data_IF_059997226750
#
_entry.id   IF_059997226750
#
_cell.length_a   1.000
_cell.length_b   1.000
_cell.length_c   1.000
_cell.angle_alpha   90.00
_cell.angle_beta   90.00
_cell.angle_gamma   90.00
#
_symmetry.space_group_name_H-M   'P 1'
#
loop_
_entity.id
_entity.type
_entity.pdbx_description
1 polymer ?
#
# COMPACT_ATOMS: atom_id res chain seq x y z
N UNK A 1 24.84 -2.70 41.60
CA UNK A 1 24.62 -2.95 40.02
C UNK A 1 24.18 -1.97 39.27
N UNK A 2 23.48 -0.86 39.99
CA UNK A 2 22.66 0.41 38.72
C UNK A 2 23.87 1.17 38.27
N UNK A 3 25.12 1.90 39.08
CA UNK A 3 26.32 2.74 38.61
C UNK A 3 26.97 1.81 37.78
N UNK A 4 27.37 0.70 37.45
CA UNK A 4 27.95 0.01 37.11
C UNK A 4 27.41 -0.20 35.27
N UNK A 5 26.11 -0.63 35.61
CA UNK A 5 25.25 -0.55 34.61
C UNK A 5 25.25 0.86 33.73
N UNK A 6 24.81 1.66 34.43
CA UNK A 6 25.28 3.42 33.72
C UNK A 6 26.79 3.18 32.94
N UNK A 7 27.49 3.20 33.68
CA UNK A 7 28.80 3.35 32.54
C UNK A 7 28.90 2.22 31.66
N UNK A 8 28.38 0.97 31.78
CA UNK A 8 28.56 -0.40 30.79
C UNK A 8 27.82 0.85 29.43
N UNK A 9 27.12 1.07 29.85
CA UNK A 9 25.62 1.33 28.94
C UNK A 9 26.30 2.89 28.54
N UNK A 10 26.88 3.49 28.80
CA UNK A 10 27.35 4.90 28.65
C UNK A 10 28.63 4.64 27.59
N UNK A 11 29.41 3.10 28.32
CA UNK A 11 30.94 3.25 27.22
C UNK A 11 30.34 2.56 25.40
N UNK A 12 29.20 1.28 25.91
CA UNK A 12 28.83 1.16 24.42
C UNK A 12 28.32 1.66 23.50
N UNK A 13 27.28 3.33 24.19
CA UNK A 13 27.28 3.83 23.27
C UNK A 13 28.43 4.57 22.32
N UNK A 14 29.48 5.10 23.26
CA UNK A 14 30.53 5.94 22.56
C UNK A 14 31.14 5.35 22.18
N UNK A 15 31.48 3.93 21.81
CA UNK A 15 32.36 2.76 21.27
C UNK A 15 32.20 2.21 20.57
N UNK A 16 33.20 1.24 19.75
CA UNK A 16 32.66 -0.08 18.67
C UNK A 16 32.48 -1.17 19.58
N UNK A 17 31.70 -2.16 19.23
CA UNK A 17 31.60 -3.54 19.68
C UNK A 17 33.15 -4.08 20.05
N UNK A 18 34.30 -4.14 18.94
CA UNK A 18 35.24 -4.59 19.12
C UNK A 18 36.29 -4.28 20.92
N UNK A 19 35.98 -2.84 20.93
CA UNK A 19 36.70 -2.04 21.93
C UNK A 19 35.78 -2.11 23.17
N UNK A 20 34.19 -2.88 23.04
CA UNK A 20 33.26 -2.63 24.00
C UNK A 20 33.88 -4.02 24.23
N UNK A 21 34.10 -4.92 23.69
CA UNK A 21 33.96 -5.95 24.16
C UNK A 21 35.34 -6.58 24.84
N UNK A 22 36.91 -5.66 24.46
CA UNK A 22 38.12 -5.65 25.25
C UNK A 22 37.50 -5.05 26.68
N UNK A 23 37.03 -4.20 26.51
CA UNK A 23 36.48 -3.34 27.91
C UNK A 23 35.55 -4.07 29.00
N UNK A 24 35.16 -4.60 28.22
CA UNK A 24 33.83 -6.00 29.26
C UNK A 24 34.79 -6.97 30.05
N UNK A 25 35.88 -7.29 29.12
CA UNK A 25 36.33 -8.75 29.69
C UNK A 25 38.00 -8.32 31.08
N UNK A 26 38.05 -6.80 31.22
CA UNK A 26 38.75 -5.87 31.88
C UNK A 26 38.04 -5.73 32.88
N UNK A 27 36.68 -5.45 33.40
CA UNK A 27 36.04 -5.13 34.30
C UNK A 27 36.01 -6.44 35.60
N UNK A 28 36.54 -6.32 36.65
CA UNK A 28 36.44 -7.49 37.56
C UNK A 28 34.97 -7.71 38.29
N UNK A 29 34.26 -6.81 38.22
CA UNK A 29 33.01 -7.03 37.89
C UNK A 29 31.82 -7.82 37.63
N UNK A 30 32.44 -8.11 36.40
CA UNK A 30 31.77 -8.97 35.17
C UNK A 30 32.07 -10.40 35.40
N UNK A 31 33.48 -10.39 36.46
CA UNK A 31 34.09 -11.59 36.99
C UNK A 31 32.93 -12.88 37.82
N UNK A 32 32.19 -11.90 38.68
CA UNK A 32 31.26 -12.76 39.21
C UNK A 32 30.53 -12.96 38.96
N UNK A 33 30.21 -14.83 39.19
CA UNK A 33 28.87 -15.23 38.47
C UNK A 33 27.36 -15.34 38.98
N UNK A 34 27.56 -14.65 39.99
CA UNK A 34 26.31 -14.00 41.15
C UNK A 34 25.67 -12.61 40.79
N UNK A 35 26.66 -11.56 40.55
CA UNK A 35 26.87 -10.18 40.39
C UNK A 35 26.11 -9.93 38.62
N UNK A 36 26.36 -10.56 37.97
CA UNK A 36 26.40 -10.35 36.10
C UNK A 36 25.44 -10.04 35.87
N UNK A 37 24.28 -11.01 36.43
CA UNK A 37 22.93 -11.15 35.74
C UNK A 37 22.38 -10.09 36.34
N UNK A 38 22.31 -9.55 37.30
CA UNK A 38 22.01 -7.98 38.17
C UNK A 38 22.71 -7.10 37.66
N UNK A 39 24.00 -6.93 36.81
CA UNK A 39 24.36 -5.77 36.45
C UNK A 39 23.62 -5.96 34.66
N UNK A 40 23.61 -7.22 34.35
CA UNK A 40 22.73 -7.03 32.94
C UNK A 40 21.88 -6.41 32.83
N UNK A 41 20.48 -6.81 33.84
CA UNK A 41 19.67 -5.91 34.19
C UNK A 41 19.71 -4.54 33.92
N UNK A 42 20.56 -4.39 35.07
CA UNK A 42 20.79 -2.38 35.52
C UNK A 42 21.36 -1.95 33.85
N UNK A 43 22.12 -2.54 32.74
CA UNK A 43 22.67 -2.28 32.17
C UNK A 43 21.74 -1.91 31.18
N UNK A 44 20.23 -2.80 31.06
CA UNK A 44 19.24 -2.97 29.97
C UNK A 44 18.24 -1.74 30.52
N UNK A 45 18.01 -1.89 31.56
CA UNK A 45 17.08 -0.20 32.23
C UNK A 45 18.27 1.22 31.91
N UNK A 46 19.05 0.99 31.80
CA UNK A 46 20.30 1.93 31.82
C UNK A 46 19.81 2.03 30.07
N UNK A 47 20.22 1.23 29.85
CA UNK A 47 19.97 1.74 27.88
C UNK A 47 18.52 2.15 27.76
N UNK A 48 17.44 1.60 28.26
CA UNK A 48 16.37 1.37 27.91
C UNK A 48 15.81 3.36 28.50
N UNK A 49 16.62 3.97 29.11
CA UNK A 49 16.55 4.96 30.05
C UNK A 49 16.53 5.97 28.62
N UNK A 50 17.45 5.85 28.06
CA UNK A 50 18.47 6.98 27.42
C UNK A 50 18.07 6.77 25.71
N UNK A 51 17.94 5.85 25.53
CA UNK A 51 17.60 5.27 23.74
C UNK A 51 18.85 5.53 23.13
N UNK A 52 20.15 4.99 23.36
CA UNK A 52 21.31 5.45 22.55
C UNK A 52 21.05 4.87 21.33
N UNK A 53 21.99 5.24 20.34
CA UNK A 53 22.14 4.88 18.91
C UNK A 53 23.05 3.63 18.75
N UNK A 54 22.81 2.59 19.22
CA UNK A 54 23.22 1.01 19.13
C UNK A 54 23.84 0.41 17.75
N UNK A 55 24.90 0.16 17.66
CA UNK A 55 25.44 -1.21 15.88
C UNK A 55 24.56 -2.08 16.42
N UNK A 56 24.13 -2.42 15.75
CA UNK A 56 23.56 -4.50 15.77
C UNK A 56 25.25 -4.55 16.21
N UNK A 57 26.18 -4.71 15.99
CA UNK A 57 27.19 -5.55 16.42
C UNK A 57 27.71 -5.16 17.60
N UNK A 58 27.20 -4.31 19.06
CA UNK A 58 27.44 -4.01 20.14
C UNK A 58 25.86 -4.22 20.45
N UNK A 59 24.79 -4.50 20.11
CA UNK A 59 23.81 -5.55 20.51
C UNK A 59 23.94 -6.14 20.72
N UNK A 60 24.73 -7.22 19.67
CA UNK A 60 25.10 -8.62 19.92
C UNK A 60 26.09 -8.66 20.99
N UNK A 61 27.09 -7.79 21.02
CA UNK A 61 28.41 -8.08 22.22
C UNK A 61 27.45 -8.13 23.63
N UNK A 62 26.77 -7.19 23.65
CA UNK A 62 25.47 -7.18 25.27
C UNK A 62 24.97 -8.02 25.56
N UNK A 63 24.04 -8.94 24.58
CA UNK A 63 23.18 -10.04 24.54
C UNK A 63 24.03 -11.09 24.82
N UNK A 64 25.24 -11.46 24.12
CA UNK A 64 26.05 -12.52 24.41
C UNK A 64 27.02 -12.27 25.97
N UNK A 65 27.81 -11.34 26.04
CA UNK A 65 28.52 -10.93 27.41
C UNK A 65 27.39 -11.34 28.68
N UNK A 66 26.17 -10.94 28.51
CA UNK A 66 25.02 -11.21 29.66
C UNK A 66 24.22 -12.14 29.52
N UNK A 67 24.25 -13.18 28.54
CA UNK A 67 23.15 -14.07 27.64
C UNK A 67 21.55 -14.12 28.27
N UNK A 68 21.43 -12.36 27.25
CA UNK A 68 19.90 -11.93 27.85
C UNK A 68 19.15 -12.83 26.86
N UNK A 69 19.59 -13.41 25.43
CA UNK A 69 18.64 -14.26 24.80
C UNK A 69 18.53 -15.70 25.22
N UNK A 70 19.33 -15.63 26.52
CA UNK A 70 18.23 -17.18 26.96
C UNK A 70 17.10 -17.10 27.86
N UNK A 71 16.31 -18.34 27.30
CA UNK A 71 15.44 -18.54 27.14
C UNK A 71 14.87 -18.85 28.79
N UNK A 72 15.87 -19.49 29.61
CA UNK A 72 15.82 -20.02 30.73
C UNK A 72 15.94 -18.30 31.87
N UNK A 73 16.06 -17.23 30.97
CA UNK A 73 16.47 -15.98 31.92
C UNK A 73 15.51 -15.08 32.57
N UNK A 74 15.06 -14.07 33.14
CA UNK A 74 14.01 -13.66 34.06
C UNK A 74 13.71 -12.63 32.61
N UNK A 75 14.61 -12.23 31.69
CA UNK A 75 14.32 -10.86 30.77
C UNK A 75 13.32 -11.66 29.75
N UNK A 76 11.95 -11.05 29.11
CA UNK A 76 11.20 -11.05 28.26
C UNK A 76 11.85 -10.70 26.89
N UNK A 77 11.85 -12.09 26.34
CA UNK A 77 12.66 -12.06 24.86
C UNK A 77 11.69 -10.93 23.78
N UNK A 78 10.12 -10.13 24.09
CA UNK A 78 10.00 -9.50 23.48
C UNK A 78 10.08 -8.28 23.64
N UNK A 79 10.37 -7.98 25.05
CA UNK A 79 11.14 -6.79 25.54
C UNK A 79 12.38 -6.23 25.23
N UNK A 80 12.96 -7.56 24.93
CA UNK A 80 14.47 -7.35 24.11
C UNK A 80 14.19 -7.11 23.14
N UNK A 81 13.98 -7.76 21.74
CA UNK A 81 13.46 -7.60 20.50
C UNK A 81 13.04 -5.70 20.65
N UNK A 82 11.81 -5.52 21.08
CA UNK A 82 11.62 -4.21 20.67
C UNK A 82 12.77 -3.67 21.24
N UNK A 83 13.66 -3.27 22.44
CA UNK A 83 14.36 -2.37 22.45
C UNK A 83 15.46 -2.53 21.79
N UNK A 84 16.15 -3.45 21.34
CA UNK A 84 17.36 -4.05 20.47
C UNK A 84 16.74 -3.10 19.13
N UNK A 85 15.71 -3.25 18.43
CA UNK A 85 14.84 -2.52 17.22
C UNK A 85 15.18 -0.64 17.57
N UNK A 86 14.84 -0.38 18.89
CA UNK A 86 14.61 0.47 18.95
C UNK A 86 16.55 1.63 19.02
N UNK A 87 16.78 0.75 19.61
CA UNK A 87 18.79 1.27 19.28
C UNK A 87 19.32 1.51 18.10
N UNK A 88 18.95 0.04 17.01
CA UNK A 88 19.62 -0.11 15.89
C UNK A 88 18.23 0.81 15.12
N UNK A 89 17.38 1.42 15.19
CA UNK A 89 16.44 2.63 14.41
C UNK A 89 17.35 3.64 14.94
N UNK A 90 17.56 3.86 16.16
CA UNK A 90 18.61 5.00 16.38
C UNK A 90 19.79 5.29 15.51
N UNK A 91 20.37 4.28 15.76
CA UNK A 91 22.01 4.13 15.11
C UNK A 91 21.89 4.23 13.55
N UNK A 92 20.76 3.70 12.98
CA UNK A 92 20.24 3.79 11.29
C UNK A 92 19.91 5.11 10.86
N UNK A 93 19.63 6.09 11.61
CA UNK A 93 19.02 7.39 11.83
C UNK A 93 20.35 8.13 11.96
N UNK A 94 21.43 8.10 12.85
CA UNK A 94 22.69 8.55 13.01
C UNK A 94 23.39 9.01 11.90
N UNK A 95 24.46 9.28 11.41
CA UNK A 95 25.91 10.12 10.67
C UNK A 95 26.29 8.19 10.25
N UNK A 96 26.65 7.83 11.77
CA UNK A 96 27.15 6.68 11.86
C UNK A 96 26.61 5.56 10.64
N UNK A 97 25.45 5.39 10.94
CA UNK A 97 24.21 4.59 9.97
C UNK A 97 23.78 4.66 9.28
N UNK A 98 24.32 5.48 8.30
CA UNK A 98 23.58 6.13 7.27
C UNK A 98 23.83 5.15 5.87
N UNK A 99 25.02 4.61 5.93
CA UNK A 99 25.65 4.10 5.13
C UNK A 99 25.33 2.03 5.31
N UNK A 100 24.65 2.46 6.37
CA UNK A 100 23.73 0.75 6.62
C UNK A 100 22.68 0.75 6.31
N UNK A 101 21.80 2.07 6.61
CA UNK A 101 20.50 2.29 5.92
C UNK A 101 20.03 2.31 4.30
N UNK A 102 21.25 3.33 3.78
CA UNK A 102 21.17 3.26 2.30
C UNK A 102 21.71 1.68 1.74
N UNK A 103 22.32 1.04 2.76
CA UNK A 103 22.25 -0.88 2.07
C UNK A 103 20.99 -1.45 2.02
N UNK A 104 20.68 -1.36 3.47
CA UNK A 104 19.16 -1.95 3.86
C UNK A 104 18.37 -1.41 2.67
N UNK A 105 18.21 -0.06 2.33
CA UNK A 105 17.28 0.39 1.41
C UNK A 105 17.13 -0.18 -0.20
N UNK A 106 18.57 -0.07 -0.61
CA UNK A 106 18.68 -0.63 -1.93
C UNK A 106 18.42 -1.91 -1.91
N UNK A 107 19.06 -2.96 -0.66
CA UNK A 107 18.41 -4.22 -0.96
C UNK A 107 16.80 -4.66 -1.06
N UNK A 108 16.32 -3.92 -0.79
CA UNK A 108 14.62 -4.11 -0.33
C UNK A 108 13.82 -3.21 -1.56
N UNK A 109 14.30 -2.10 -2.15
CA UNK A 109 13.88 -1.82 -3.05
C UNK A 109 14.52 -1.74 -4.59
N UNK A 110 13.71 -2.12 -5.92
CA UNK A 110 14.22 -2.04 -6.89
C UNK A 110 14.54 -0.48 -7.78
N UNK A 111 14.41 0.47 -6.64
CA UNK A 111 14.94 1.90 -6.97
C UNK A 111 16.55 2.25 -7.05
N UNK A 112 16.78 2.32 -8.39
CA UNK A 112 17.92 2.36 -8.64
C UNK A 112 18.77 4.00 -8.31
N UNK A 113 17.81 4.99 -7.89
CA UNK A 113 18.15 6.54 -7.24
C UNK A 113 18.36 6.05 -5.66
N UNK A 114 18.83 6.86 -4.93
CA UNK A 114 19.43 6.69 -3.67
C UNK A 114 18.04 7.86 -3.20
N UNK A 115 17.32 7.72 -1.91
CA UNK A 115 16.85 8.12 -1.78
C UNK A 115 17.70 9.51 -1.32
N UNK A 116 16.82 10.81 -1.67
CA UNK A 116 17.42 12.23 -1.53
C UNK A 116 17.21 12.17 0.22
N UNK A 117 18.63 12.99 0.50
CA UNK A 117 18.02 13.23 2.16
C UNK A 117 17.14 14.21 2.18
N UNK A 118 16.25 14.70 1.72
CA UNK A 118 15.52 15.61 1.72
C UNK A 118 14.17 15.07 2.33
N UNK A 119 13.87 13.71 1.85
CA UNK A 119 13.18 12.51 2.23
C UNK A 119 13.30 12.07 3.89
N UNK A 120 14.53 12.26 4.11
CA UNK A 120 14.99 11.56 5.48
C UNK A 120 14.34 12.82 6.61
N UNK A 121 15.05 14.27 6.11
CA UNK A 121 14.65 15.20 6.64
C UNK A 121 13.13 15.87 6.60
N UNK A 122 12.10 15.36 5.77
CA UNK A 122 10.83 15.60 6.47
C UNK A 122 10.08 14.96 6.85
N UNK A 123 10.87 13.23 7.19
CA UNK A 123 10.43 12.62 7.97
C UNK A 123 10.51 12.77 9.39
N UNK A 124 11.56 13.78 9.28
CA UNK A 124 12.35 14.13 10.89
C UNK A 124 11.46 15.47 11.91
N UNK A 125 10.79 16.13 10.54
CA UNK A 125 9.95 17.24 10.84
C UNK A 125 8.48 17.25 11.35
N UNK A 126 8.23 17.69 11.57
CA UNK A 126 5.97 17.88 11.98
C UNK A 126 5.98 18.48 10.75
N UNK A 127 4.80 17.81 10.26
CA UNK A 127 4.24 18.64 8.96
C UNK A 127 2.79 18.13 8.97
N UNK A 128 1.54 19.68 8.63
CA UNK A 128 0.55 19.30 8.56
C UNK A 128 0.05 18.45 7.12
N UNK A 129 -1.21 17.87 7.19
CA UNK A 129 -1.56 16.59 6.79
C UNK A 129 -2.14 17.47 5.31
N UNK A 130 -2.01 18.22 4.83
CA UNK A 130 -2.42 18.96 3.49
C UNK A 130 -1.10 18.96 2.96
N UNK A 131 0.22 19.26 2.97
CA UNK A 131 1.59 19.41 2.67
C UNK A 131 2.01 17.72 2.70
N UNK A 132 1.28 16.70 3.42
CA UNK A 132 2.01 15.69 3.04
C UNK A 132 1.26 15.37 1.83
N UNK A 133 -0.15 15.21 1.67
CA UNK A 133 -1.07 15.15 0.75
C UNK A 133 -0.47 15.58 -0.19
N UNK A 134 0.19 16.92 -0.60
CA UNK A 134 0.66 17.51 -2.00
C UNK A 134 1.62 17.16 -1.92
N UNK A 135 2.93 16.25 -1.28
CA UNK A 135 3.80 15.57 -1.55
C UNK A 135 3.90 14.23 -2.12
N UNK A 136 2.55 13.72 -2.01
CA UNK A 136 2.00 12.70 -2.24
C UNK A 136 1.61 12.66 -3.83
N UNK A 137 1.85 14.02 -4.56
CA UNK A 137 1.19 13.95 -6.29
C UNK A 137 2.95 13.68 -6.74
N UNK A 138 4.34 13.08 -5.89
CA UNK A 138 4.93 12.96 -7.05
C UNK A 138 5.42 11.36 -6.24
N UNK A 139 5.51 10.19 -7.57
CA UNK A 139 5.37 8.91 -6.93
C UNK A 139 6.48 8.54 -6.52
N UNK A 140 7.75 9.20 -7.05
CA UNK A 140 9.53 8.64 -5.99
C UNK A 140 8.94 9.28 -4.45
N UNK A 141 8.91 10.00 -3.82
CA UNK A 141 8.65 10.35 -2.79
C UNK A 141 8.34 9.74 -2.16
N UNK A 142 6.76 9.07 -2.50
CA UNK A 142 5.89 8.32 -1.75
C UNK A 142 6.61 6.80 -1.59
N UNK A 143 7.24 6.26 -2.85
CA UNK A 143 8.15 5.00 -2.42
C UNK A 143 9.33 5.50 -2.14
N UNK A 144 10.08 6.42 -1.90
CA UNK A 144 11.27 6.34 -0.79
C UNK A 144 10.54 6.41 0.47
N UNK A 145 9.90 7.73 0.88
CA UNK A 145 9.24 7.79 2.15
C UNK A 145 8.88 5.96 2.82
N UNK A 146 7.87 5.68 2.14
CA UNK A 146 7.66 3.86 2.10
C UNK A 146 8.92 2.89 2.48
N UNK A 147 9.89 3.24 1.61
CA UNK A 147 10.98 2.15 1.88
C UNK A 147 11.96 2.24 2.65
N UNK A 148 12.31 3.67 3.15
CA UNK A 148 12.95 3.86 4.46
C UNK A 148 12.25 3.64 5.20
N UNK A 149 10.99 3.69 5.65
CA UNK A 149 10.23 3.26 7.03
C UNK A 149 10.46 1.66 6.68
N UNK A 150 10.10 0.77 5.64
CA UNK A 150 10.43 -0.62 5.51
C UNK A 150 11.91 -0.67 5.94
N UNK A 151 12.85 -0.05 5.85
CA UNK A 151 14.43 0.03 5.77
C UNK A 151 14.65 0.20 7.31
N UNK A 152 13.98 1.00 8.15
CA UNK A 152 13.90 0.59 9.47
C UNK A 152 13.29 -0.27 10.12
N UNK A 153 12.56 -1.37 9.61
CA UNK A 153 11.77 -2.21 10.16
C UNK A 153 10.54 -1.77 10.86
N UNK A 154 10.20 -0.59 10.69
CA UNK A 154 8.64 -0.24 11.07
C UNK A 154 7.61 -0.42 10.24
N UNK A 155 6.35 -0.66 11.21
CA UNK A 155 5.26 -1.45 11.21
C UNK A 155 4.12 -0.15 12.14
N UNK A 156 2.83 -0.51 11.30
CA UNK A 156 1.98 0.94 11.74
C UNK A 156 1.60 0.39 12.78
N UNK A 157 1.39 -0.77 13.79
CA UNK A 157 0.95 -1.33 15.05
C UNK A 157 2.05 -0.52 15.96
N UNK A 158 3.34 -0.42 15.72
CA UNK A 158 4.97 -0.72 16.81
C UNK A 158 5.08 1.20 16.95
N UNK A 159 5.68 1.95 18.39
CA UNK A 159 6.07 2.76 18.40
C UNK A 159 7.23 3.31 17.72
N UNK A 160 6.64 4.27 17.49
CA UNK A 160 7.75 5.58 16.30
C UNK A 160 8.99 5.41 16.64
N UNK A 161 9.76 5.10 15.84
CA UNK A 161 11.23 5.23 15.73
C UNK A 161 12.00 6.34 16.49
N UNK A 162 12.96 6.47 17.15
CA UNK A 162 13.51 7.80 17.95
C UNK A 162 14.22 8.73 16.48
N UNK A 163 13.83 10.08 16.48
CA UNK A 163 14.65 11.24 16.04
C UNK A 163 13.19 10.85 15.19
N UNK A 164 12.48 10.34 14.53
CA UNK A 164 11.52 11.04 13.78
C UNK A 164 10.20 11.44 14.54
N UNK A 165 9.40 12.41 12.96
CA UNK A 165 8.47 12.79 14.13
C UNK A 165 7.09 12.00 13.89
N UNK A 166 6.45 11.87 14.89
CA UNK A 166 5.54 11.09 14.93
C UNK A 166 4.59 11.20 13.99
N UNK A 167 3.60 12.30 13.62
CA UNK A 167 2.91 12.61 12.67
C UNK A 167 3.35 12.46 11.10
N UNK A 168 4.53 12.10 11.45
CA UNK A 168 4.64 11.91 9.63
C UNK A 168 4.66 10.56 9.47
N UNK A 169 5.38 9.78 10.23
CA UNK A 169 5.63 7.97 10.61
C UNK A 169 4.41 7.44 10.57
N UNK A 170 3.80 8.28 11.04
CA UNK A 170 1.59 7.55 11.12
C UNK A 170 1.43 8.03 9.96
N UNK A 171 1.54 9.36 9.38
CA UNK A 171 0.55 9.70 7.57
C UNK A 171 1.73 8.25 7.14
N UNK A 172 2.68 8.04 6.46
CA UNK A 172 3.64 7.29 5.73
C UNK A 172 3.18 5.80 5.83
N UNK A 173 3.12 5.31 7.20
CA UNK A 173 3.13 3.89 7.83
C UNK A 173 0.99 3.48 7.54
N UNK A 174 0.32 4.73 7.60
CA UNK A 174 -1.38 4.90 6.92
C UNK A 174 -1.09 4.40 5.63
N UNK A 175 -0.39 5.78 5.20
CA UNK A 175 -0.36 5.77 3.77
C UNK A 175 0.31 3.92 2.72
N UNK A 176 1.24 3.63 3.46
CA UNK A 176 1.40 2.09 3.06
C UNK A 176 0.01 1.33 2.55
N UNK A 177 -0.75 1.57 3.92
CA UNK A 177 -2.34 0.74 3.65
C UNK A 177 -2.72 0.85 2.54
N UNK A 178 -3.04 0.75 1.81
CA UNK A 178 -4.00 0.68 0.88
C UNK A 178 -5.30 0.63 1.29
N UNK A 179 -6.09 0.52 1.54
CA UNK A 179 -7.08 0.45 2.22
C UNK A 179 -7.45 1.18 2.92
N UNK A 180 -6.49 2.45 3.64
CA UNK A 180 -6.88 3.70 4.70
C UNK A 180 -7.18 4.74 3.48
N UNK A 181 -8.07 5.79 4.31
CA UNK A 181 -8.36 6.96 3.55
C UNK A 181 -7.60 8.17 3.03
N UNK A 182 -6.32 7.89 3.77
CA UNK A 182 -5.26 8.40 3.02
C UNK A 182 -4.91 8.10 1.66
N UNK A 183 -5.04 7.15 0.95
CA UNK A 183 -4.69 6.38 -0.11
C UNK A 183 -6.04 6.85 -0.98
N UNK A 184 -6.69 6.82 -0.67
CA UNK A 184 -8.09 7.47 -1.05
C UNK A 184 -8.02 9.13 -1.14
N UNK A 185 -7.90 9.71 -0.25
CA UNK A 185 -8.01 11.18 -0.44
C UNK A 185 -6.49 12.12 -1.15
N UNK A 186 -5.19 10.96 -0.92
CA UNK A 186 -4.22 11.12 -2.32
C UNK A 186 -4.51 11.35 -3.84
N UNK A 187 -5.51 9.95 -3.67
CA UNK A 187 -5.89 9.99 -5.23
C UNK A 187 -6.88 10.59 -5.67
N UNK A 188 -7.60 11.31 -4.72
CA UNK A 188 -8.68 12.46 -4.96
C UNK A 188 -7.76 13.56 -5.70
N UNK A 189 -6.72 13.95 -5.00
CA UNK A 189 -5.83 15.03 -4.78
C UNK A 189 -4.89 15.05 -6.37
N UNK A 190 -4.32 13.90 -6.50
CA UNK A 190 -4.13 13.56 -7.71
C UNK A 190 -5.00 13.32 -8.94
N UNK A 191 -5.83 12.94 -8.39
CA UNK A 191 -7.53 13.28 -9.84
C UNK A 191 -7.67 14.39 -10.01
N UNK A 192 -8.23 15.60 -8.91
CA UNK A 192 -8.13 16.95 -9.03
C UNK A 192 -7.27 17.21 -9.49
N UNK A 193 -5.95 17.35 -9.11
CA UNK A 193 -4.95 18.02 -9.84
C UNK A 193 -4.88 17.78 -11.69
N UNK A 194 -5.52 16.87 -11.59
CA UNK A 194 -4.67 16.45 -13.44
C UNK A 194 -6.80 16.80 -14.10
N UNK A 195 -7.32 17.02 -13.20
CA UNK A 195 -8.64 17.58 -13.72
C UNK A 195 -8.55 19.04 -14.29
N UNK A 196 -8.41 20.10 -12.82
CA UNK A 196 -8.14 21.09 -12.89
C UNK A 196 -7.12 21.36 -14.26
N UNK A 197 -6.01 20.59 -14.61
CA UNK A 197 -5.34 20.81 -15.76
C UNK A 197 -6.14 20.71 -16.84
N UNK A 198 -6.97 19.10 -17.46
CA UNK A 198 -7.55 19.12 -18.24
C UNK A 198 -8.78 19.47 -18.84
N UNK A 199 -9.44 20.43 -17.70
CA UNK A 199 -10.51 21.53 -17.85
C UNK A 199 -9.67 22.69 -18.54
N UNK A 200 -8.43 23.55 -18.04
CA UNK A 200 -7.89 24.80 -18.06
C UNK A 200 -7.21 24.38 -19.47
N UNK A 201 -6.64 23.15 -20.43
CA UNK A 201 -6.55 22.91 -21.52
C UNK A 201 -7.76 23.16 -22.53
N UNK A 202 -8.72 22.38 -22.20
CA UNK A 202 -10.08 22.42 -22.46
C UNK A 202 -10.61 23.73 -22.81
N UNK A 203 -10.54 24.63 -21.82
CA UNK A 203 -10.72 25.97 -21.83
C UNK A 203 -10.04 26.79 -22.67
N UNK A 204 -8.61 26.57 -22.54
CA UNK A 204 -7.88 27.39 -23.68
C UNK A 204 -7.94 27.06 -24.99
N UNK A 205 -8.42 25.78 -25.18
CA UNK A 205 -9.02 25.25 -26.57
C UNK A 205 -9.95 25.47 -27.01
N UNK A 206 -10.98 25.95 -26.49
CA UNK A 206 -12.05 26.66 -26.89
C UNK A 206 -12.31 27.87 -26.98
N UNK A 207 -11.53 28.38 -25.98
CA UNK A 207 -11.51 30.17 -26.37
C UNK A 207 -10.45 30.19 -27.34
N UNK A 208 -9.35 29.37 -28.08
CA UNK A 208 -8.60 29.77 -29.02
C UNK A 208 -9.33 29.01 -30.59
N UNK A 209 -10.43 28.82 -30.25
CA UNK A 209 -11.08 28.40 -31.54
C UNK A 209 -12.48 29.09 -31.34
N UNK A 210 -12.69 29.86 -30.52
CA UNK A 210 -14.12 30.31 -30.77
C UNK A 210 -14.32 31.68 -31.84
N UNK A 211 -15.42 31.56 -32.45
CA UNK A 211 -17.06 30.97 -32.05
C UNK A 211 -16.84 29.26 -32.28
N UNK A 212 -17.60 28.85 -31.61
CA UNK A 212 -17.49 27.46 -31.58
C UNK A 212 -18.82 26.87 -32.98
N UNK A 213 -19.03 26.40 -34.50
CA UNK A 213 -19.93 26.15 -34.62
C UNK A 213 -21.15 25.48 -34.07
N UNK A 214 -22.60 25.59 -33.95
CA UNK A 214 -23.79 24.79 -33.49
C UNK A 214 -23.55 22.94 -33.86
N UNK A 215 -23.84 22.16 -33.46
CA UNK A 215 -24.12 20.53 -33.97
C UNK A 215 -24.97 20.69 -35.31
N UNK A 216 -23.83 19.92 -35.71
CA UNK A 216 -24.99 19.58 -37.58
C UNK A 216 -26.16 19.03 -36.92
N UNK A 217 -26.81 18.49 -35.54
CA UNK A 217 -28.30 18.08 -35.27
C UNK A 217 -28.90 19.66 -34.67
N UNK A 218 -28.36 20.22 -34.54
CA UNK A 218 -28.65 21.98 -33.81
C UNK A 218 -28.91 21.33 -32.13
N UNK A 219 -28.78 20.23 -31.84
CA UNK A 219 -28.64 20.06 -30.30
C UNK A 219 -28.33 20.88 -29.27
N UNK A 220 -26.93 20.88 -29.59
CA UNK A 220 -26.28 22.44 -28.87
C UNK A 220 -25.80 23.46 -29.56
N UNK A 221 -25.85 24.50 -28.61
CA UNK A 221 -25.63 26.17 -29.52
C UNK A 221 -24.26 25.86 -29.72
N UNK A 222 -23.23 27.26 -29.67
CA UNK A 222 -21.84 27.11 -29.80
C UNK A 222 -21.27 27.17 -28.47
N UNK A 223 -22.34 28.05 -27.70
CA UNK A 223 -21.94 27.83 -25.93
C UNK A 223 -21.98 26.78 -25.85
N UNK A 224 -23.16 26.19 -25.64
CA UNK A 224 -23.43 24.71 -25.19
C UNK A 224 -22.29 23.79 -25.22
N UNK A 225 -21.90 23.85 -26.66
CA UNK A 225 -20.30 22.56 -26.85
C UNK A 225 -19.87 23.02 -25.99
N UNK A 226 -19.02 24.46 -26.12
CA UNK A 226 -17.72 24.90 -25.37
C UNK A 226 -17.73 24.26 -23.60
N UNK A 227 -19.68 24.55 -23.00
CA UNK A 227 -19.74 23.89 -21.72
C UNK A 227 -19.29 22.45 -21.90
N UNK A 228 -20.06 21.72 -22.81
CA UNK A 228 -19.83 20.30 -22.93
C UNK A 228 -18.17 19.83 -22.83
N UNK A 229 -17.50 20.68 -23.89
CA UNK A 229 -15.63 20.35 -23.95
C UNK A 229 -15.42 20.78 -22.54
N UNK A 230 -15.07 21.34 -22.19
CA UNK A 230 -15.00 22.14 -21.10
C UNK A 230 -14.90 21.06 -19.96
N UNK A 231 -16.74 20.35 -19.47
CA UNK A 231 -17.41 19.72 -18.29
C UNK A 231 -16.56 18.20 -18.89
N UNK A 232 -16.55 17.92 -20.04
CA UNK A 232 -16.14 16.56 -19.88
C UNK A 232 -14.11 16.70 -19.79
N UNK A 233 -13.33 17.35 -20.33
CA UNK A 233 -12.11 17.35 -20.01
C UNK A 233 -12.04 17.84 -18.65
N UNK A 234 -12.76 18.41 -17.67
CA UNK A 234 -12.46 18.68 -16.09
C UNK A 234 -12.85 17.15 -15.78
N UNK A 235 -14.19 16.51 -15.71
CA UNK A 235 -14.38 14.98 -15.50
C UNK A 235 -14.37 14.04 -15.61
N UNK A 236 -13.71 13.88 -16.83
CA UNK A 236 -12.95 12.65 -17.42
C UNK A 236 -12.03 12.19 -16.38
N UNK A 237 -10.83 12.97 -16.00
CA UNK A 237 -10.07 11.87 -14.90
C UNK A 237 -10.65 12.05 -13.74
N UNK A 238 -11.51 12.19 -12.88
CA UNK A 238 -12.16 11.70 -11.71
C UNK A 238 -12.83 10.97 -11.66
N UNK A 239 -13.28 10.75 -12.92
CA UNK A 239 -14.66 10.12 -12.86
C UNK A 239 -14.29 8.52 -13.37
N UNK A 240 -12.76 8.36 -14.42
CA UNK A 240 -11.61 7.70 -14.41
C UNK A 240 -10.97 6.82 -12.87
N UNK A 241 -10.60 7.83 -12.24
CA UNK A 241 -10.37 7.16 -11.22
C UNK A 241 -11.05 6.99 -10.23
N UNK A 242 -12.32 7.04 -9.85
CA UNK A 242 -13.50 6.69 -9.33
C UNK A 242 -14.21 5.55 -9.66
N UNK A 243 -14.11 5.13 -10.87
CA UNK A 243 -14.22 3.85 -11.74
C UNK A 243 -13.35 3.23 -11.55
N UNK A 244 -12.30 3.65 -11.08
CA UNK A 244 -11.09 2.46 -10.78
C UNK A 244 -11.09 2.32 -9.50
N UNK A 245 -11.25 3.03 -8.35
CA UNK A 245 -11.95 2.95 -6.94
C UNK A 245 -12.91 1.77 -6.61
N UNK A 246 -14.10 1.82 -7.31
CA UNK A 246 -15.27 1.41 -7.34
C UNK A 246 -15.03 -0.09 -7.94
N UNK A 247 -14.23 -0.57 -8.86
CA UNK A 247 -13.61 -2.00 -9.59
C UNK A 247 -12.96 -2.16 -8.48
N UNK A 248 -11.63 -1.26 -7.90
CA UNK A 248 -10.82 -2.48 -6.92
C UNK A 248 -11.60 -2.90 -5.35
N UNK A 249 -12.70 -1.73 -5.32
CA UNK A 249 -12.96 -2.26 -4.11
C UNK A 249 -14.25 -3.48 -4.30
N UNK A 250 -14.85 -3.65 -5.71
CA UNK A 250 -15.80 -4.33 -6.12
C UNK A 250 -14.89 -5.91 -6.34
N UNK A 251 -14.08 -5.99 -6.89
CA UNK A 251 -12.85 -7.06 -6.67
C UNK A 251 -12.60 -7.14 -5.08
N UNK A 252 -11.93 -6.43 -4.26
CA UNK A 252 -11.93 -6.52 -3.07
C UNK A 252 -12.71 -7.71 -2.43
N UNK A 253 -14.22 -6.92 -2.21
CA UNK A 253 -15.13 -7.96 -2.09
C UNK A 253 -15.90 -8.82 -2.80
N UNK A 254 -15.39 -9.00 -3.49
CA UNK A 254 -15.67 -10.34 -4.18
C UNK A 254 -14.35 -11.73 -4.06
N UNK A 255 -13.14 -11.10 -3.54
CA UNK A 255 -12.50 -12.37 -3.11
C UNK A 255 -12.17 -12.55 -1.95
N UNK A 256 -12.86 -11.51 -1.14
CA UNK A 256 -12.80 -12.01 0.58
C UNK A 256 -13.66 -13.26 1.11
N UNK A 257 -13.02 -13.53 2.05
CA UNK A 257 -13.22 -15.07 2.37
C UNK A 257 -14.98 -14.76 2.75
N UNK A 258 -15.54 -15.84 2.66
CA UNK A 258 -17.38 -16.23 2.23
C UNK A 258 -17.51 -16.00 4.35
N UNK A 259 -16.45 -16.48 5.15
CA UNK A 259 -16.76 -16.61 6.60
C UNK A 259 -16.64 -15.08 6.91
N UNK A 260 -16.55 -14.00 5.83
CA UNK A 260 -16.38 -12.49 6.95
C UNK A 260 -17.74 -12.19 6.73
N UNK A 261 -19.10 -11.76 7.71
CA UNK A 261 -20.39 -10.93 7.85
C UNK A 261 -19.95 -10.34 6.61
N UNK A 262 -20.77 -9.99 5.41
CA UNK A 262 -21.15 -9.16 4.91
C UNK A 262 -22.90 -8.49 5.00
N UNK A 263 -22.98 -7.06 4.57
CA UNK A 263 -24.23 -6.80 4.97
C UNK A 263 -25.33 -7.68 3.64
N UNK A 264 -24.65 -7.89 2.68
CA UNK A 264 -25.50 -8.38 1.82
C UNK A 264 -24.83 -9.61 0.80
N UNK A 265 -25.00 -10.96 1.46
CA UNK A 265 -24.27 -11.83 0.77
C UNK A 265 -24.67 -12.56 -0.33
N UNK A 266 -26.53 -12.28 -0.94
CA UNK A 266 -26.89 -13.04 -1.70
C UNK A 266 -26.47 -11.82 -3.22
N UNK A 267 -26.32 -10.84 -2.61
CA UNK A 267 -26.16 -9.44 -3.83
C UNK A 267 -24.22 -9.70 -4.14
N UNK A 268 -23.85 -10.58 -3.52
CA UNK A 268 -22.47 -10.66 -3.65
C UNK A 268 -22.16 -11.83 -4.60
N UNK A 269 -23.17 -13.12 -4.58
CA UNK A 269 -23.34 -13.95 -5.34
C UNK A 269 -23.88 -13.72 -6.48
N UNK A 270 -24.58 -12.60 -6.88
CA UNK A 270 -25.30 -12.07 -7.80
C UNK A 270 -24.71 -11.56 -8.54
N UNK A 271 -24.05 -10.78 -8.35
CA UNK A 271 -23.22 -9.55 -8.67
C UNK A 271 -22.99 -9.59 -10.22
N UNK A 272 -22.30 -11.21 -10.56
CA UNK A 272 -21.42 -11.17 -11.72
C UNK A 272 -23.02 -11.68 -12.81
N UNK A 273 -23.54 -12.17 -12.77
CA UNK A 273 -25.06 -12.02 -13.05
C UNK A 273 -25.25 -11.19 -13.59
N UNK A 274 -25.80 -10.02 -12.46
CA UNK A 274 -26.07 -8.69 -12.27
C UNK A 274 -25.63 -7.78 -13.61
N UNK A 275 -24.08 -7.69 -13.76
CA UNK A 275 -23.56 -6.94 -14.39
C UNK A 275 -23.72 -7.27 -15.78
N UNK A 276 -23.48 -8.77 -16.38
CA UNK A 276 -23.70 -9.18 -17.46
C UNK A 276 -25.11 -8.63 -17.91
N UNK A 277 -25.84 -8.92 -17.10
CA UNK A 277 -27.51 -8.26 -17.01
C UNK A 277 -27.83 -7.28 -17.52
N UNK A 278 -27.10 -6.34 -16.81
CA UNK A 278 -26.85 -4.89 -17.30
C UNK A 278 -26.24 -4.65 -18.62
N UNK A 279 -25.07 -5.12 -18.91
CA UNK A 279 -24.49 -4.66 -19.96
C UNK A 279 -24.95 -5.19 -21.11
N UNK A 280 -26.00 -6.71 -21.32
CA UNK A 280 -26.58 -6.77 -22.17
C UNK A 280 -27.49 -6.13 -22.39
N UNK A 281 -28.38 -5.34 -20.93
CA UNK A 281 -29.32 -4.32 -21.30
C UNK A 281 -29.23 -3.07 -21.80
N UNK A 282 -27.99 -2.30 -21.79
CA UNK A 282 -27.55 -1.06 -22.20
C UNK A 282 -26.90 -1.40 -23.58
N UNK A 283 -26.59 -2.57 -23.92
CA UNK A 283 -26.13 -2.83 -25.43
C UNK A 283 -27.65 -2.91 -26.34
N UNK A 284 -28.59 -3.80 -25.58
CA UNK A 284 -29.99 -4.02 -26.32
C UNK A 284 -30.79 -2.59 -26.76
N UNK A 285 -30.28 -1.52 -25.21
CA UNK A 285 -30.70 -0.01 -25.45
C UNK A 285 -30.35 0.27 -26.16
N UNK A 286 -29.11 0.63 -26.56
CA UNK A 286 -28.17 1.22 -27.84
C UNK A 286 -28.77 0.49 -29.24
N UNK A 287 -28.48 -0.35 -29.26
CA UNK A 287 -29.16 -0.71 -30.44
C UNK A 287 -30.40 -0.16 -30.66
N UNK A 288 -31.55 -0.33 -29.73
CA UNK A 288 -32.88 0.58 -30.26
C UNK A 288 -32.68 2.03 -30.49
N UNK A 289 -32.20 2.68 -29.89
CA UNK A 289 -32.43 4.08 -29.94
C UNK A 289 -31.13 5.01 -30.52
N UNK A 290 -30.29 4.11 -31.24
CA UNK A 290 -29.45 5.18 -32.18
C UNK A 290 -29.47 4.27 -33.99
N UNK A 291 -29.68 5.03 -34.34
CA UNK A 291 -30.31 4.95 -36.09
C UNK A 291 -28.72 4.39 -36.93
N UNK A 292 -28.07 4.27 -36.39
CA UNK A 292 -26.48 3.64 -36.56
C UNK A 292 -25.74 2.86 -35.57
N UNK A 293 -24.50 2.66 -35.91
CA UNK A 293 -23.32 1.93 -35.35
C UNK A 293 -23.08 2.82 -33.76
N UNK A 294 -23.31 2.46 -32.57
CA UNK A 294 -23.05 2.96 -31.40
C UNK A 294 -22.21 2.88 -31.27
N UNK A 295 -21.29 3.29 -31.96
CA UNK A 295 -19.69 3.14 -31.81
C UNK A 295 -19.10 3.17 -30.15
N UNK A 296 -19.45 4.58 -29.57
CA UNK A 296 -19.23 4.71 -28.25
C UNK A 296 -19.41 4.04 -27.14
N UNK A 297 -20.48 3.59 -27.66
CA UNK A 297 -21.67 2.55 -26.51
C UNK A 297 -20.66 1.16 -26.86
N UNK A 298 -20.18 0.83 -27.76
CA UNK A 298 -19.85 -0.33 -28.29
C UNK A 298 -18.22 -0.79 -27.36
N UNK A 299 -17.45 0.58 -27.30
CA UNK A 299 -16.59 0.64 -26.93
C UNK A 299 -16.62 0.91 -25.25
N UNK A 300 -17.51 1.56 -25.05
CA UNK A 300 -17.55 1.42 -23.40
C UNK A 300 -18.02 -0.29 -22.73
N UNK A 301 -18.29 -0.74 -23.52
CA UNK A 301 -19.00 -2.49 -23.45
C UNK A 301 -17.51 -3.09 -23.55
N UNK A 302 -16.90 -2.89 -24.35
CA UNK A 302 -15.70 -3.76 -24.33
C UNK A 302 -14.98 -3.63 -23.21
N UNK A 303 -14.35 -2.38 -22.65
CA UNK A 303 -14.22 -1.75 -21.08
C UNK A 303 -14.92 -2.68 -20.12
N UNK A 304 -16.11 -2.42 -19.95
CA UNK A 304 -17.09 -3.07 -18.60
C UNK A 304 -16.93 -4.48 -19.26
N UNK A 305 -17.13 -5.12 -20.27
CA UNK A 305 -16.70 -6.85 -20.08
C UNK A 305 -14.94 -7.34 -19.87
N UNK A 306 -14.19 -6.51 -20.07
CA UNK A 306 -12.95 -6.64 -19.21
C UNK A 306 -13.22 -6.46 -17.88
N UNK A 307 -13.65 -5.36 -17.39
CA UNK A 307 -14.01 -5.57 -15.71
C UNK A 307 -14.64 -6.57 -15.48
N UNK A 308 -15.95 -7.32 -15.98
CA UNK A 308 -16.62 -8.08 -16.06
C UNK A 308 -15.95 -9.55 -15.66
N UNK A 309 -15.19 -9.70 -16.58
CA UNK A 309 -14.27 -10.51 -16.98
C UNK A 309 -13.11 -10.74 -15.57
N UNK A 310 -12.69 -10.05 -14.95
CA UNK A 310 -11.38 -9.16 -14.59
C UNK A 310 -11.96 -9.70 -13.11
N UNK A 311 -13.12 -9.28 -12.60
CA UNK A 311 -13.89 -9.58 -11.27
C UNK A 311 -14.41 -10.97 -11.18
N UNK A 312 -14.66 -11.74 -12.32
CA UNK A 312 -15.29 -13.04 -12.28
C UNK A 312 -14.00 -14.00 -12.46
N UNK A 313 -13.08 -13.60 -12.70
CA UNK A 313 -11.43 -14.16 -13.03
C UNK A 313 -10.60 -14.60 -11.23
N UNK A 314 -10.83 -13.09 -10.76
CA UNK A 314 -10.09 -12.66 -9.94
C UNK A 314 -10.97 -13.51 -8.71
N UNK A 315 -12.41 -13.52 -8.15
CA UNK A 315 -12.76 -14.18 -7.58
C UNK A 315 -12.52 -15.82 -7.79
N UNK A 316 -12.56 -16.95 -8.78
CA UNK A 316 -12.14 -17.96 -9.29
C UNK A 316 -10.92 -18.16 -8.59
N UNK A 317 -9.81 -17.29 -8.90
CA UNK A 317 -8.85 -17.48 -8.43
C UNK A 317 -8.29 -17.70 -6.82
N UNK A 318 -9.26 -16.68 -6.04
CA UNK A 318 -9.14 -16.34 -4.72
C UNK A 318 -9.73 -17.78 -3.92
N UNK A 319 -10.18 -18.79 -4.80
CA UNK A 319 -11.24 -19.77 -4.39
C UNK A 319 -10.64 -20.73 -4.65
N UNK A 320 -9.99 -21.19 -5.83
CA UNK A 320 -9.74 -22.64 -6.47
C UNK A 320 -8.35 -22.59 -6.49
N UNK A 321 -7.22 -21.31 -6.14
CA UNK A 321 -6.24 -21.09 -6.12
C UNK A 321 -5.58 -21.01 -7.48
N UNK A 322 -4.13 -20.67 -7.83
CA UNK A 322 -3.60 -20.90 -8.81
C UNK A 322 -3.67 -22.54 -9.67
N UNK A 323 -3.86 -22.50 -10.32
CA UNK A 323 -4.55 -23.67 -11.36
C UNK A 323 -3.36 -24.26 -12.23
N UNK A 324 -3.36 -25.46 -12.58
CA UNK A 324 -2.23 -26.11 -13.25
C UNK A 324 -1.48 -25.51 -14.25
N UNK A 325 -0.03 -25.40 -14.35
CA UNK A 325 0.24 -24.69 -15.58
C UNK A 325 -0.55 -24.79 -17.06
N UNK A 326 -0.67 -25.95 -17.45
CA UNK A 326 -1.71 -25.92 -18.66
C UNK A 326 -2.83 -25.76 -18.43
N UNK A 327 -3.79 -25.87 -17.23
CA UNK A 327 -4.91 -24.90 -17.48
C UNK A 327 -4.55 -23.57 -17.32
N UNK A 328 -3.55 -23.20 -17.23
CA UNK A 328 -3.40 -21.05 -17.20
C UNK A 328 -3.14 -20.98 -18.31
N UNK A 329 -2.28 -21.33 -19.67
CA UNK A 329 -2.21 -21.29 -20.44
C UNK A 329 -3.63 -21.04 -21.74
N UNK A 330 -4.45 -22.33 -21.81
CA UNK A 330 -5.47 -22.29 -22.18
C UNK A 330 -6.22 -20.97 -21.60
N UNK A 331 -7.11 -21.29 -20.65
CA UNK A 331 -7.58 -19.86 -19.80
C UNK A 331 -7.30 -18.99 -20.37
N UNK A 332 -5.75 -18.79 -20.25
CA UNK A 332 -5.38 -17.15 -20.66
C UNK A 332 -5.46 -16.99 -22.17
N UNK A 333 -5.63 -18.02 -23.35
CA UNK A 333 -5.98 -17.75 -24.39
C UNK A 333 -7.35 -17.49 -25.32
N UNK A 334 -7.89 -17.85 -24.20
CA UNK A 334 -9.94 -17.81 -24.71
C UNK A 334 -9.91 -16.09 -23.12
N UNK A 335 -9.10 -15.83 -22.40
CA UNK A 335 -9.29 -14.72 -21.85
C UNK A 335 -9.12 -13.60 -22.90
N UNK A 336 -7.98 -13.74 -23.36
CA UNK A 336 -8.04 -12.93 -24.96
C UNK A 336 -8.42 -12.51 -25.97
N UNK A 337 -9.07 -13.98 -26.36
CA UNK A 337 -10.35 -14.00 -27.61
C UNK A 337 -11.78 -13.29 -26.51
N UNK A 338 -12.01 -13.91 -25.47
CA UNK A 338 -13.29 -13.11 -24.78
C UNK A 338 -13.23 -11.37 -24.56
N UNK A 339 -12.00 -11.02 -24.27
CA UNK A 339 -11.83 -9.45 -24.14
C UNK A 339 -11.75 -8.88 -25.54
N UNK A 340 -11.75 -9.69 -26.55
CA UNK A 340 -11.51 -9.10 -28.12
C UNK A 340 -13.48 -9.04 -28.17
N UNK A 341 -13.75 -10.00 -28.03
CA UNK A 341 -15.73 -10.26 -28.07
C UNK A 341 -16.88 -9.97 -27.46
N UNK A 342 -17.68 -9.59 -27.70
CA UNK A 342 -18.30 -8.92 -26.19
C UNK A 342 -19.83 -10.72 -25.52
N UNK A 343 -19.90 -10.73 -26.57
CA UNK A 343 -20.84 -11.89 -26.23
C UNK A 343 -19.91 -13.36 -25.46
N UNK A 344 -18.88 -13.62 -26.42
CA UNK A 344 -18.09 -14.38 -25.59
C UNK A 344 -17.78 -14.71 -23.97
N UNK A 345 -17.55 -13.18 -23.98
CA UNK A 345 -16.88 -12.20 -22.49
C UNK A 345 -18.16 -12.42 -21.67
N UNK A 346 -18.93 -12.87 -21.52
CA UNK A 346 -20.00 -12.47 -20.83
C UNK A 346 -20.59 -13.48 -20.37
N UNK A 347 -20.86 -15.01 -21.87
CA UNK A 347 -20.63 -16.63 -21.53
C UNK A 347 -19.61 -17.03 -20.50
N UNK A 348 -19.01 -16.54 -21.03
CA UNK A 348 -17.21 -17.15 -20.29
C UNK A 348 -17.45 -16.76 -18.42
N UNK A 349 -17.41 -15.44 -18.23
CA UNK A 349 -17.56 -14.65 -17.05
C UNK A 349 -18.98 -15.23 -16.39
N UNK A 350 -19.86 -16.20 -17.07
CA UNK A 350 -21.33 -16.74 -16.06
C UNK A 350 -20.66 -18.24 -16.10
N UNK A 351 -20.03 -18.60 -17.37
CA UNK A 351 -19.19 -20.21 -16.68
C UNK A 351 -18.31 -20.34 -15.61
N UNK A 352 -17.78 -19.41 -15.67
CA UNK A 352 -16.77 -19.29 -14.21
C UNK A 352 -17.48 -19.10 -12.98
N UNK A 353 -18.34 -18.11 -13.04
CA UNK A 353 -19.36 -17.56 -11.68
C UNK A 353 -20.53 -19.16 -11.14
N UNK A 354 -20.64 -19.80 -12.47
CA UNK A 354 -21.20 -21.08 -12.29
C UNK A 354 -20.21 -22.21 -11.84
N UNK A 355 -19.23 -22.26 -12.06
CA UNK A 355 -18.08 -22.98 -11.75
C UNK A 355 -18.38 -22.60 -10.49
N UNK A 356 -17.73 -21.29 -9.81
CA UNK A 356 -17.26 -21.18 -8.46
C UNK A 356 -18.32 -21.78 -7.51
N UNK A 357 -19.97 -21.38 -8.29
CA UNK A 357 -20.93 -21.54 -7.25
C UNK A 357 -20.98 -23.10 -7.05
N UNK A 358 -20.74 -23.89 -7.95
CA UNK A 358 -20.57 -25.37 -8.00
C UNK A 358 -19.42 -25.99 -6.91
N UNK A 359 -18.55 -25.51 -6.94
CA UNK A 359 -17.86 -26.05 -6.30
C UNK A 359 -17.24 -25.54 -4.73
N UNK A 360 -18.39 -24.45 -4.23
CA UNK A 360 -17.98 -24.00 -3.39
C UNK A 360 -19.53 -23.68 -2.23
N UNK A 361 -20.68 -24.65 -2.87
CA UNK A 361 -22.10 -24.74 -2.50
C UNK A 361 -21.98 -24.91 -1.26
N UNK A 362 -21.19 -26.05 -0.61
CA UNK A 362 -21.71 -26.05 1.06
C UNK A 362 -21.29 -24.92 1.98
N UNK A 363 -20.59 -23.47 1.15
CA UNK A 363 -19.84 -22.63 2.30
C UNK A 363 -20.34 -21.39 1.65
N UNK A 364 -21.38 -21.33 1.22
CA UNK A 364 -22.02 -20.18 0.18
C UNK A 364 -23.24 -19.62 1.59
N UNK A 365 -23.10 -18.33 1.84
CA UNK A 365 -24.30 -17.72 2.72
C UNK A 365 -24.74 -17.22 1.65
N UNK A 366 -26.33 -17.43 1.65
CA UNK A 366 -27.06 -16.64 0.75
C UNK A 366 -28.10 -15.29 1.52
N UNK A 367 -27.84 -15.75 3.03
CA UNK A 367 -28.87 -15.03 3.98
C UNK A 367 -28.02 -14.75 5.33
N UNK A 368 -27.62 -13.65 5.93
CA UNK A 368 -26.94 -13.30 7.13
C UNK A 368 -27.47 -13.97 8.43
N UNK A 369 -27.41 -15.37 8.33
CA UNK A 369 -27.80 -16.16 9.35
C UNK A 369 -26.67 -16.84 10.19
#
# INVERSE_FOLDING_TARGET
>A
ADAVGARIAAFAAAHDATTLAAWLQQQPELWSLGDKPDIGVAVLLALQADDPPLSPDVIACLTDCFAWDDLRGDIDPWYLETASRRWRQAWLLSPQGEAHLRRHYLALTDALLLPDGSVLRSLRQPRPLWRNLLTTLVPSRVNEAIGVLRALDFWTSRQTPPGLAPTQVAFWARFGNEDDRIHLLSGAVRAGTLAVFCGLLCLWGVLASWPLPPTGDGQFSGVGRAVLIVLIGTLFVPTLWLSGVAVRALVRWQRAPEQMPTALPGLRILTIPLLVASAMGILWLALRLTPGIPVATLAGLLVANAIILHVAWQRLLARCGPFTPNADEFRGLWRLLALLTIVPAWGMALVWWAQDLHQHRDRLRWFNR
#
